data_IF_106732173971
#
_entry.id   IF_106732173971
#
_cell.length_a   1.000
_cell.length_b   1.000
_cell.length_c   1.000
_cell.angle_alpha   90.00
_cell.angle_beta   90.00
_cell.angle_gamma   90.00
#
_symmetry.space_group_name_H-M   'P 1'
#
loop_
_entity.id
_entity.type
_entity.pdbx_description
1 polymer ?
#
# COMPACT_ATOMS: atom_id res chain seq x y z
N UNK A 1 -8.46 35.87 -44.59
CA UNK A 1 -7.75 36.84 -43.40
C UNK A 1 -9.16 36.30 -42.77
N UNK A 2 -8.10 36.18 -41.52
CA UNK A 2 -8.09 36.52 -40.08
C UNK A 2 -9.07 35.67 -39.03
N UNK A 3 -9.57 35.18 -38.37
CA UNK A 3 -9.99 34.75 -37.04
C UNK A 3 -10.18 36.36 -35.99
N UNK A 4 -10.67 36.41 -34.94
CA UNK A 4 -10.65 35.85 -33.92
C UNK A 4 -11.85 35.06 -32.90
N UNK A 5 -11.66 34.15 -32.53
CA UNK A 5 -11.18 34.21 -30.65
C UNK A 5 -12.89 34.22 -30.05
N UNK A 6 -13.66 33.10 -29.82
CA UNK A 6 -14.63 33.42 -28.37
C UNK A 6 -13.38 32.33 -27.69
N UNK A 7 -13.24 32.92 -26.40
CA UNK A 7 -11.92 32.42 -25.46
C UNK A 7 -12.93 31.76 -23.93
N UNK A 8 -13.76 30.48 -24.24
CA UNK A 8 -14.46 30.68 -22.92
C UNK A 8 -13.77 29.06 -22.25
N UNK A 9 -13.29 29.64 -20.82
CA UNK A 9 -12.96 29.12 -19.72
C UNK A 9 -13.60 28.23 -19.37
N UNK A 10 -13.23 26.68 -19.52
CA UNK A 10 -13.54 25.80 -18.51
C UNK A 10 -12.65 25.33 -17.57
N UNK A 11 -12.23 25.85 -16.30
CA UNK A 11 -11.55 25.03 -14.90
C UNK A 11 -12.91 24.95 -13.84
N UNK A 12 -13.25 23.91 -13.90
CA UNK A 12 -13.44 23.62 -12.46
C UNK A 12 -13.71 21.86 -12.10
N UNK A 13 -12.90 21.51 -11.38
CA UNK A 13 -13.01 20.60 -10.26
C UNK A 13 -13.68 18.84 -10.85
N UNK A 14 -12.44 17.72 -11.50
CA UNK A 14 -12.76 16.57 -11.00
C UNK A 14 -11.90 17.05 -9.79
N UNK A 15 -12.32 16.62 -8.74
CA UNK A 15 -11.71 16.42 -7.55
C UNK A 15 -10.92 14.94 -7.96
N UNK A 16 -9.79 14.74 -8.02
CA UNK A 16 -9.02 13.24 -8.11
C UNK A 16 -9.62 12.63 -6.69
N UNK A 17 -10.49 11.83 -7.26
CA UNK A 17 -10.63 10.99 -5.98
C UNK A 17 -9.23 9.56 -6.31
N UNK A 18 -8.69 10.14 -5.42
CA UNK A 18 -7.05 9.04 -5.64
C UNK A 18 -7.80 7.45 -5.47
N UNK A 19 -8.37 7.13 -6.35
CA UNK A 19 -9.30 5.67 -6.54
C UNK A 19 -7.53 5.11 -6.21
N UNK A 20 -7.31 4.42 -4.98
CA UNK A 20 -6.32 4.24 -4.61
C UNK A 20 -6.32 2.43 -5.20
N UNK A 21 -5.58 2.59 -6.24
CA UNK A 21 -5.03 0.78 -7.06
C UNK A 21 -3.51 0.08 -6.46
N UNK A 22 -4.45 0.39 -5.17
CA UNK A 22 -3.30 -1.38 -5.17
C UNK A 22 -3.79 -2.22 -6.13
N UNK A 23 -2.32 -2.49 -7.17
CA UNK A 23 -2.24 -3.39 -7.87
C UNK A 23 -2.23 -4.71 -7.64
N UNK A 24 -3.05 -5.73 -8.05
CA UNK A 24 -3.36 -6.73 -8.15
C UNK A 24 -2.06 -7.56 -7.75
N UNK A 25 -1.98 -8.50 -7.84
CA UNK A 25 -0.64 -9.46 -8.08
C UNK A 25 -0.43 -9.68 -9.44
N UNK A 26 0.83 -10.05 -10.15
CA UNK A 26 0.66 -10.56 -11.16
C UNK A 26 0.11 -11.50 -12.11
N UNK A 27 -0.05 -12.59 -11.02
CA UNK A 27 -1.17 -14.06 -11.33
C UNK A 27 -2.45 -13.41 -11.54
N UNK A 28 -2.88 -12.50 -10.56
CA UNK A 28 -4.14 -11.80 -10.93
C UNK A 28 -4.59 -11.24 -11.66
N UNK A 29 -3.53 -10.02 -12.12
CA UNK A 29 -3.73 -9.38 -13.49
C UNK A 29 -3.51 -10.09 -14.84
N UNK A 30 -3.06 -11.43 -15.01
CA UNK A 30 -2.55 -12.51 -15.94
C UNK A 30 -4.22 -13.18 -15.89
N UNK A 31 -4.54 -13.19 -14.84
CA UNK A 31 -6.45 -13.87 -15.17
C UNK A 31 -6.85 -13.19 -15.31
N UNK A 32 -6.71 -11.77 -15.06
CA UNK A 32 -8.13 -10.98 -15.59
C UNK A 32 -7.46 -10.56 -17.16
N UNK A 33 -6.04 -10.63 -17.74
CA UNK A 33 -5.82 -10.62 -19.14
C UNK A 33 -6.89 -11.58 -20.07
N UNK A 34 -6.74 -13.04 -18.99
CA UNK A 34 -6.82 -14.16 -19.91
C UNK A 34 -8.81 -14.01 -19.89
N UNK A 35 -9.15 -13.85 -18.35
CA UNK A 35 -10.74 -12.89 -18.43
C UNK A 35 -11.11 -12.32 -19.80
N UNK A 36 -10.73 -11.10 -19.93
CA UNK A 36 -10.64 -10.31 -20.74
C UNK A 36 -10.63 -10.47 -22.14
N UNK A 37 -9.57 -11.15 -22.30
CA UNK A 37 -9.59 -11.89 -24.30
C UNK A 37 -10.55 -12.67 -24.47
N UNK A 38 -10.81 -13.92 -23.77
CA UNK A 38 -12.17 -14.58 -23.65
C UNK A 38 -13.35 -13.79 -23.93
N UNK A 39 -13.38 -13.14 -23.01
CA UNK A 39 -14.91 -11.82 -23.33
C UNK A 39 -14.84 -11.67 -24.71
N UNK A 40 -13.85 -10.52 -24.88
CA UNK A 40 -13.44 -10.19 -26.49
C UNK A 40 -13.94 -11.01 -27.56
N UNK A 41 -13.03 -11.92 -27.09
CA UNK A 41 -13.14 -13.42 -28.32
C UNK A 41 -15.02 -13.36 -28.45
N UNK A 42 -15.43 -13.92 -27.75
CA UNK A 42 -17.10 -14.22 -27.83
C UNK A 42 -17.77 -12.96 -28.16
N UNK A 43 -17.10 -12.24 -28.31
CA UNK A 43 -18.02 -10.36 -29.05
C UNK A 43 -17.55 -10.41 -30.06
N UNK A 44 -16.52 -11.42 -30.57
CA UNK A 44 -16.01 -11.45 -32.08
C UNK A 44 -14.92 -10.51 -32.34
N UNK A 45 -14.68 -9.91 -31.47
CA UNK A 45 -13.38 -9.14 -31.75
C UNK A 45 -11.72 -9.88 -31.01
N UNK A 46 -11.06 -10.45 -32.05
CA UNK A 46 -9.94 -11.16 -31.53
C UNK A 46 -9.19 -10.31 -31.38
N UNK A 47 -8.34 -10.45 -30.42
CA UNK A 47 -7.38 -9.48 -29.46
C UNK A 47 -5.85 -10.38 -29.57
N UNK A 48 -5.03 -10.52 -29.62
CA UNK A 48 -3.43 -10.58 -29.27
C UNK A 48 -3.34 -11.03 -27.72
N UNK A 49 -3.00 -11.40 -26.97
CA UNK A 49 -2.46 -11.68 -25.81
C UNK A 49 -1.67 -10.74 -24.98
N UNK A 50 -0.80 -10.15 -25.81
CA UNK A 50 -0.34 -8.85 -25.58
C UNK A 50 -0.97 -7.88 -25.57
N UNK A 51 -1.35 -7.25 -26.46
CA UNK A 51 -2.79 -6.40 -26.90
C UNK A 51 -3.29 -6.21 -24.95
N UNK A 52 -3.87 -7.52 -25.42
CA UNK A 52 -4.85 -7.86 -23.87
C UNK A 52 -4.17 -7.28 -22.25
N UNK A 53 -2.87 -7.37 -22.11
CA UNK A 53 -2.17 -7.09 -21.21
C UNK A 53 -1.67 -5.69 -20.80
N UNK A 54 -1.42 -5.11 -22.09
CA UNK A 54 -1.23 -3.43 -22.36
C UNK A 54 -3.03 -2.76 -22.25
N UNK A 55 -3.88 -3.54 -22.30
CA UNK A 55 -5.49 -2.62 -22.13
C UNK A 55 -5.70 -3.07 -20.38
N UNK A 56 -5.16 -4.00 -19.83
CA UNK A 56 -4.97 -4.57 -18.40
C UNK A 56 -4.03 -3.20 -18.11
N UNK A 57 -3.30 -2.79 -18.28
CA UNK A 57 -2.08 -1.51 -17.64
C UNK A 57 -3.15 -0.44 -17.79
N UNK A 58 -3.71 -0.02 -18.95
CA UNK A 58 -4.40 1.30 -19.06
C UNK A 58 -5.66 1.35 -18.12
N UNK A 59 -6.59 0.09 -17.84
CA UNK A 59 -7.54 -0.15 -16.84
C UNK A 59 -6.90 0.38 -15.57
N UNK A 60 -5.89 0.10 -14.89
CA UNK A 60 -5.23 0.86 -13.98
C UNK A 60 -4.49 1.97 -13.91
N UNK A 61 -4.38 2.81 -14.82
CA UNK A 61 -4.18 3.84 -15.35
C UNK A 61 -2.37 3.75 -15.77
N UNK A 62 -1.82 3.15 -16.05
CA UNK A 62 -0.48 2.62 -16.36
C UNK A 62 -0.37 2.55 -17.63
N UNK A 63 0.79 3.44 -18.12
CA UNK A 63 1.52 3.40 -19.36
C UNK A 63 1.41 1.75 -20.47
N UNK A 64 1.84 1.01 -19.71
CA UNK A 64 2.09 -0.36 -20.38
C UNK A 64 2.38 -1.25 -19.39
N UNK A 65 2.20 -2.28 -19.86
CA UNK A 65 1.94 -3.79 -18.71
C UNK A 65 3.63 -3.83 -18.38
N UNK A 66 4.62 -3.61 -18.96
CA UNK A 66 6.25 -3.42 -18.11
C UNK A 66 6.21 -3.13 -17.04
N UNK A 67 5.65 -1.47 -17.31
CA UNK A 67 5.33 -0.54 -16.19
C UNK A 67 4.32 -1.08 -14.87
N UNK A 68 3.18 -1.97 -15.14
CA UNK A 68 2.29 -2.95 -14.11
C UNK A 68 2.69 -3.23 -13.45
N UNK A 69 3.21 -4.06 -14.02
CA UNK A 69 4.11 -5.28 -13.46
C UNK A 69 5.21 -5.32 -12.64
N UNK A 70 6.10 -4.22 -12.96
CA UNK A 70 7.14 -3.74 -12.35
C UNK A 70 6.80 -3.27 -11.17
N UNK A 71 5.53 -2.55 -11.06
CA UNK A 71 4.83 -1.69 -9.43
C UNK A 71 4.03 -3.20 -8.85
N UNK A 72 3.56 -4.14 -9.33
CA UNK A 72 2.61 -4.60 -9.10
C UNK A 72 4.08 -5.98 -7.83
N UNK A 73 5.24 -6.18 -8.75
CA UNK A 73 6.63 -7.27 -8.22
C UNK A 73 6.81 -6.10 -6.94
N UNK A 74 7.60 -4.63 -7.21
CA UNK A 74 7.89 -3.99 -6.22
C UNK A 74 6.90 -4.15 -4.97
N UNK A 75 5.71 -3.90 -5.06
CA UNK A 75 4.84 -4.09 -3.73
C UNK A 75 4.73 -4.96 -3.43
N UNK A 76 4.84 -6.80 -3.96
CA UNK A 76 5.22 -7.37 -3.57
C UNK A 76 5.90 -8.56 -2.74
N UNK A 77 7.12 -7.57 -3.04
CA UNK A 77 8.33 -7.97 -2.71
C UNK A 77 8.77 -7.05 -0.76
N UNK A 78 8.09 -5.54 -0.84
CA UNK A 78 7.79 -5.23 0.41
C UNK A 78 8.09 -6.20 1.34
N UNK A 79 8.73 -6.13 2.55
CA UNK A 79 8.32 -7.49 3.80
C UNK A 79 7.04 -7.14 4.31
N UNK A 80 6.54 -6.04 4.20
CA UNK A 80 5.07 -5.65 5.07
C UNK A 80 4.17 -6.62 4.35
N UNK A 81 4.00 -6.89 3.34
CA UNK A 81 3.25 -7.52 2.09
C UNK A 81 3.01 -8.74 3.05
N UNK A 82 4.33 -9.50 3.44
CA UNK A 82 4.09 -11.04 4.05
C UNK A 82 3.08 -10.56 5.48
N UNK A 83 2.76 -9.38 6.22
CA UNK A 83 2.18 -9.78 7.05
C UNK A 83 0.86 -9.55 7.00
N UNK A 84 -0.14 -9.82 7.62
CA UNK A 84 -1.33 -9.85 7.47
C UNK A 84 -2.35 -9.58 8.45
N UNK A 85 -3.42 -9.21 8.94
CA UNK A 85 -4.23 -9.06 9.92
C UNK A 85 -4.43 -10.52 10.62
N UNK A 86 -4.13 -10.65 11.81
CA UNK A 86 -3.86 -11.56 12.54
C UNK A 86 -2.19 -12.56 12.88
N UNK A 87 -1.73 -12.08 12.14
CA UNK A 87 -0.10 -11.98 11.68
C UNK A 87 0.50 -11.75 13.46
N UNK A 88 1.16 -13.08 13.85
CA UNK A 88 1.96 -12.27 15.04
C UNK A 88 3.22 -11.80 14.76
N UNK A 89 3.34 -10.70 15.17
CA UNK A 89 4.84 -9.73 14.96
C UNK A 89 5.33 -9.43 16.20
N UNK A 90 6.53 -9.04 16.02
CA UNK A 90 8.01 -8.78 17.12
C UNK A 90 8.61 -7.67 16.92
N UNK A 91 8.99 -6.48 17.79
CA UNK A 91 9.76 -5.86 17.25
C UNK A 91 9.71 -4.65 18.76
N UNK A 92 10.42 -3.52 17.92
CA UNK A 92 10.35 -2.54 18.79
C UNK A 92 9.03 -1.49 19.67
N UNK A 93 8.64 -0.97 20.35
CA UNK A 93 8.39 -0.17 20.34
C UNK A 93 8.16 1.65 21.37
N UNK A 94 8.73 2.42 21.06
CA UNK A 94 9.77 3.04 21.91
C UNK A 94 10.78 2.94 22.66
N UNK A 95 11.32 1.89 21.79
CA UNK A 95 12.74 1.14 22.18
C UNK A 95 12.19 -0.05 23.21
N UNK A 96 11.21 -0.26 23.49
CA UNK A 96 10.51 -1.33 24.64
C UNK A 96 10.46 -2.07 23.59
N UNK A 97 11.18 -3.80 23.82
CA UNK A 97 10.31 -4.71 23.35
C UNK A 97 9.14 -5.13 23.13
N UNK A 98 8.27 -5.96 22.02
CA UNK A 98 6.91 -6.25 22.22
C UNK A 98 6.87 -7.76 21.38
N UNK A 99 5.75 -8.54 22.13
CA UNK A 99 5.21 -9.15 20.92
C UNK A 99 3.38 -9.12 20.78
N UNK A 100 3.48 -9.49 19.77
CA UNK A 100 1.63 -9.18 19.90
C UNK A 100 1.01 -9.97 18.13
N UNK A 101 -0.29 -9.19 18.21
CA UNK A 101 -0.99 -9.80 16.81
C UNK A 101 -1.43 -8.33 15.93
N UNK A 102 -1.63 -8.53 15.29
CA UNK A 102 -1.80 -7.11 14.22
C UNK A 102 -3.30 -7.58 14.18
N UNK A 103 -3.63 -6.09 14.60
CA UNK A 103 -5.37 -6.32 14.17
C UNK A 103 -5.69 -5.32 13.15
N UNK A 104 -5.50 -4.84 12.61
CA UNK A 104 -5.46 -3.86 11.71
C UNK A 104 -4.16 -3.35 10.33
N UNK A 105 -4.49 -3.54 9.03
CA UNK A 105 -2.77 -3.14 8.13
C UNK A 105 -3.86 -2.64 7.15
N UNK A 106 -3.21 -1.60 7.23
CA UNK A 106 -3.99 -0.67 5.63
C UNK A 106 -2.83 0.21 4.83
N UNK A 107 -2.88 -0.12 3.88
CA UNK A 107 -1.51 0.27 2.79
C UNK A 107 -2.26 2.01 2.80
N UNK A 108 -1.72 3.40 3.08
CA UNK A 108 -1.83 4.60 2.68
C UNK A 108 -1.70 4.94 0.97
N UNK A 109 -2.65 5.51 0.78
CA UNK A 109 -2.72 6.05 -0.84
C UNK A 109 -1.93 6.72 -0.95
N UNK A 110 -0.87 6.66 -2.10
CA UNK A 110 0.40 7.58 -2.40
C UNK A 110 1.66 7.79 -1.69
N UNK A 111 1.74 7.15 -0.82
CA UNK A 111 2.77 7.12 0.25
C UNK A 111 2.89 5.31 0.31
N UNK A 112 4.16 5.17 0.57
CA UNK A 112 4.77 3.53 0.91
C UNK A 112 4.45 3.05 2.36
N UNK A 113 3.57 3.90 3.29
CA UNK A 113 3.61 3.88 4.39
C UNK A 113 2.06 3.52 4.75
N UNK A 114 2.53 2.16 5.93
CA UNK A 114 1.25 1.47 6.33
C UNK A 114 0.83 1.59 7.45
N UNK A 115 -0.34 1.95 7.59
CA UNK A 115 -1.33 2.20 9.04
C UNK A 115 -1.24 0.87 9.51
N UNK A 116 -1.25 0.58 10.96
CA UNK A 116 -1.19 -0.79 11.60
C UNK A 116 -1.66 -0.97 13.38
N UNK A 117 -2.35 -1.43 13.73
CA UNK A 117 -2.80 -1.58 14.53
C UNK A 117 -2.22 -3.22 15.40
N UNK A 118 -1.75 -2.94 16.75
CA UNK A 118 -0.99 -4.14 17.21
C UNK A 118 -1.34 -4.27 18.50
N UNK A 119 -1.68 -5.16 19.03
CA UNK A 119 -2.25 -5.56 20.16
C UNK A 119 -1.47 -6.51 20.97
N UNK A 120 -0.83 -5.69 22.08
CA UNK A 120 0.70 -6.99 22.35
C UNK A 120 -0.39 -7.64 23.52
N UNK A 121 0.32 -9.22 23.40
CA UNK A 121 0.09 -10.16 24.19
C UNK A 121 0.37 -9.51 25.86
N UNK A 122 1.63 -9.00 26.00
CA UNK A 122 1.28 -8.83 27.23
C UNK A 122 0.89 -6.82 27.74
N UNK A 123 0.47 -6.32 28.47
CA UNK A 123 0.64 -4.61 28.32
C UNK A 123 2.37 -4.54 28.28
N UNK A 124 2.95 -3.35 27.09
CA UNK A 124 4.02 -3.07 27.21
C UNK A 124 4.27 -1.32 28.07
N UNK A 125 5.24 -1.37 29.07
CA UNK A 125 5.64 0.03 29.66
C UNK A 125 6.53 0.57 28.60
N UNK A 126 5.85 1.61 28.19
CA UNK A 126 6.72 2.77 27.35
C UNK A 126 7.28 3.67 27.42
N UNK A 127 7.65 3.96 28.69
CA UNK A 127 8.45 4.67 29.93
C UNK A 127 9.81 4.16 30.18
N UNK A 128 10.39 4.69 30.04
CA UNK A 128 11.87 3.83 30.32
C UNK A 128 12.26 4.82 32.21
N UNK A 129 11.32 5.90 32.59
CA UNK A 129 12.05 6.31 33.97
C UNK A 129 10.79 5.75 35.16
N UNK A 130 11.75 5.37 36.46
CA UNK A 130 11.18 4.05 37.01
C UNK A 130 9.84 5.45 38.49
N UNK A 131 9.96 6.51 37.89
CA UNK A 131 8.33 7.53 38.81
C UNK A 131 7.45 7.54 37.66
N UNK A 132 7.08 6.90 36.77
CA UNK A 132 6.52 7.49 35.72
C UNK A 132 6.00 5.77 34.80
N UNK A 133 4.60 4.93 35.04
CA UNK A 133 4.31 3.41 33.59
C UNK A 133 3.66 4.24 33.27
N UNK A 134 3.56 3.95 31.64
CA UNK A 134 2.09 3.94 30.49
C UNK A 134 2.66 2.83 30.28
N UNK A 135 1.31 1.98 30.42
CA UNK A 135 1.34 0.69 29.98
C UNK A 135 0.39 0.74 28.49
N UNK A 136 0.72 0.36 27.62
CA UNK A 136 -0.05 0.15 26.32
C UNK A 136 -0.12 -1.31 26.19
N UNK A 137 -1.40 -1.58 25.67
CA UNK A 137 -1.82 -2.78 25.11
C UNK A 137 -2.29 -2.57 24.16
N UNK A 138 -2.48 -2.15 23.14
CA UNK A 138 -3.01 -1.88 21.89
C UNK A 138 -2.26 -0.23 21.33
N UNK A 139 -2.09 -0.18 20.32
CA UNK A 139 -1.40 1.21 19.66
C UNK A 139 -1.60 0.79 17.96
N UNK A 140 -1.83 2.21 17.46
CA UNK A 140 -2.00 2.59 16.12
C UNK A 140 -0.54 3.04 15.53
N UNK A 141 -0.04 2.66 14.89
CA UNK A 141 0.98 3.39 13.86
C UNK A 141 1.05 3.27 12.40
N UNK A 142 1.85 4.21 11.80
CA UNK A 142 2.71 4.06 10.50
C UNK A 142 3.73 3.41 10.29
N UNK A 143 3.94 2.74 9.44
CA UNK A 143 4.91 2.26 8.94
C UNK A 143 5.53 2.36 8.06
N UNK A 144 6.59 2.37 7.12
CA UNK A 144 7.28 2.11 5.88
C UNK A 144 7.19 0.32 5.33
N UNK A 145 7.49 0.33 3.95
CA UNK A 145 7.90 -1.14 3.50
C UNK A 145 8.37 -2.09 4.10
N UNK A 146 9.28 -1.82 4.97
CA UNK A 146 10.24 -2.40 5.85
C UNK A 146 9.85 -2.44 7.24
N UNK A 147 8.12 -2.33 7.70
CA UNK A 147 8.24 -1.92 8.54
C UNK A 147 8.62 -1.62 10.02
N UNK A 148 9.19 0.06 9.45
CA UNK A 148 9.58 0.80 9.76
C UNK A 148 8.72 1.90 10.31
N UNK A 149 8.70 2.99 11.38
CA UNK A 149 8.27 3.99 11.77
C UNK A 149 8.97 5.12 10.90
N UNK A 150 8.16 6.19 9.71
CA UNK A 150 9.30 7.31 9.73
C UNK A 150 8.71 8.42 10.60
N UNK A 151 7.90 8.35 12.01
CA UNK A 151 7.88 9.04 13.38
C UNK A 151 9.25 8.51 13.58
N UNK A 152 10.28 9.41 14.28
CA UNK A 152 11.24 9.15 15.20
C UNK A 152 10.69 10.22 16.61
N UNK A 153 11.97 9.70 17.94
CA UNK A 153 11.64 9.92 18.76
C UNK A 153 12.80 11.43 18.96
N UNK A 154 12.87 12.15 19.89
CA UNK A 154 13.85 13.29 19.81
C UNK A 154 15.24 12.41 19.80
N UNK A 155 15.19 11.47 20.18
CA UNK A 155 16.97 10.36 20.01
C UNK A 155 17.14 9.77 18.80
N UNK A 156 16.20 10.48 17.77
CA UNK A 156 16.21 9.61 16.51
C UNK A 156 16.14 8.35 16.15
N UNK A 157 15.33 7.62 17.33
CA UNK A 157 14.96 6.15 17.64
C UNK A 157 13.43 6.22 16.54
N UNK A 158 13.20 5.38 15.79
CA UNK A 158 12.07 4.67 15.07
C UNK A 158 10.67 4.53 16.19
N UNK A 159 9.69 5.21 16.37
CA UNK A 159 8.54 4.80 17.06
C UNK A 159 8.18 3.45 17.10
N UNK A 160 8.20 2.71 16.33
CA UNK A 160 8.13 1.40 15.48
C UNK A 160 8.75 1.14 15.03
N UNK A 161 9.20 -0.75 15.39
CA UNK A 161 10.10 -1.42 13.97
C UNK A 161 9.74 -2.80 14.28
N UNK A 162 8.95 -3.26 13.28
CA UNK A 162 8.84 -4.54 13.38
C UNK A 162 9.87 -5.61 12.87
N UNK A 163 10.31 -6.64 13.46
CA UNK A 163 11.19 -7.55 12.81
C UNK A 163 10.67 -8.48 11.85
N UNK A 164 10.82 -7.81 10.63
CA UNK A 164 10.20 -8.44 9.32
C UNK A 164 10.90 -8.77 8.60
N UNK A 165 11.37 -9.96 7.99
CA UNK A 165 12.33 -10.55 7.04
C UNK A 165 12.61 -11.37 6.10
#
# INVERSE_FOLDING_TARGET
MRAPLYRSKWHAFRKAESVTTAYPTIEELKSQAKRLRQAMETRGTAISHSAVLELVAQQHGVRDWNTLSALATRRNEEPISAISVGSLVNGRYLNQPFTGKVLALAGQPGGGLHKITIHFDEPVNVVTFESFSAFRQRINAQIDGNGVSPRKTSNGVPHLVLDIW
#
